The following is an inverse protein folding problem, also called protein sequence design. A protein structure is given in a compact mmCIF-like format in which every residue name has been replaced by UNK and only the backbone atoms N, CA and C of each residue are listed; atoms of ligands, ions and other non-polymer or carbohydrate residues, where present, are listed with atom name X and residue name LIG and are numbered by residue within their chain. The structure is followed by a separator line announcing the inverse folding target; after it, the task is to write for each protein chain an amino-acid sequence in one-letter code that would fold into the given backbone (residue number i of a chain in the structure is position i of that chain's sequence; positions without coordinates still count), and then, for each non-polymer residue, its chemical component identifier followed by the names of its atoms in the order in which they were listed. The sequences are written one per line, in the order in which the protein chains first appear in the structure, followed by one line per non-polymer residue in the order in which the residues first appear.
data_IF_595554212399
#
_entry.id   IF_595554212399
#
_cell.length_a   1.000
_cell.length_b   1.000
_cell.length_c   1.000
_cell.angle_alpha   90.00
_cell.angle_beta   90.00
_cell.angle_gamma   90.00
#
_symmetry.space_group_name_H-M   'P 1'
#
loop_
_entity.id
_entity.type
_entity.pdbx_description
1 polymer ?
#
# COMPACT_ATOMS: atom_id res chain seq x y z
N UNK A 1 10.73 21.03 9.36
CA UNK A 1 9.89 19.67 9.70
C UNK A 1 8.49 18.77 8.72
N UNK A 2 8.85 19.02 7.45
CA UNK A 2 7.72 18.31 6.63
C UNK A 2 7.08 17.94 7.05
N UNK A 3 6.77 16.89 8.04
CA UNK A 3 5.30 16.02 7.80
C UNK A 3 4.60 16.65 9.40
N UNK A 4 3.66 16.20 9.22
CA UNK A 4 3.27 15.37 10.57
C UNK A 4 3.06 14.74 11.13
N UNK A 5 3.88 13.72 12.08
CA UNK A 5 4.22 12.78 12.87
C UNK A 5 3.12 12.65 13.66
N UNK A 6 2.47 13.25 14.17
CA UNK A 6 0.91 13.14 15.41
C UNK A 6 0.49 12.31 14.56
N UNK A 7 -0.17 13.59 13.27
CA UNK A 7 -1.66 12.72 12.00
C UNK A 7 -0.77 11.69 11.35
N UNK A 8 0.27 11.59 10.91
CA UNK A 8 0.65 10.24 10.13
C UNK A 8 0.74 8.92 11.15
N UNK A 9 0.89 8.74 12.60
CA UNK A 9 0.99 7.50 13.13
C UNK A 9 -0.13 7.63 13.59
N UNK A 10 -1.02 8.72 14.17
CA UNK A 10 -2.37 8.04 14.20
C UNK A 10 -3.08 7.64 13.10
N UNK A 11 -2.81 8.24 12.01
CA UNK A 11 -3.89 7.49 10.61
C UNK A 11 -2.87 5.69 10.49
N UNK A 12 -1.68 5.61 10.03
CA UNK A 12 -0.97 4.39 10.50
C UNK A 12 -1.69 3.25 11.46
N UNK A 13 -1.85 3.52 12.39
CA UNK A 13 -1.99 3.53 13.81
C UNK A 13 -4.15 3.04 13.84
N UNK A 14 -4.63 3.66 13.04
CA UNK A 14 -6.05 3.31 12.73
C UNK A 14 -6.96 4.36 14.27
N UNK A 15 -5.83 4.91 14.36
CA UNK A 15 -5.75 5.89 15.87
C UNK A 15 -6.84 6.89 15.73
N UNK A 16 -7.17 7.22 14.59
CA UNK A 16 -8.08 8.31 13.71
C UNK A 16 -9.77 7.61 13.78
N UNK A 17 -9.92 6.16 14.40
CA UNK A 17 -11.06 6.19 13.73
C UNK A 17 -11.70 5.54 15.35
N UNK A 18 -10.53 4.25 15.46
CA UNK A 18 -10.89 3.77 16.54
C UNK A 18 -10.42 4.06 18.23
N UNK A 19 -11.42 3.84 19.10
CA UNK A 19 -10.75 4.48 20.50
C UNK A 19 -9.95 2.73 21.24
N UNK A 20 -9.32 2.74 20.85
CA UNK A 20 -8.07 1.99 21.18
C UNK A 20 -8.27 0.72 21.78
N UNK A 21 -9.23 0.09 21.92
CA UNK A 21 -9.74 -1.13 22.22
C UNK A 21 -10.21 -2.34 21.18
N UNK A 22 -10.82 -1.52 20.27
CA UNK A 22 -11.49 -2.78 19.30
C UNK A 22 -10.58 -3.44 18.30
N UNK A 23 -10.68 -4.79 18.65
CA UNK A 23 -9.84 -5.90 17.56
C UNK A 23 -10.80 -6.25 16.51
N UNK A 24 -11.67 -5.66 16.26
CA UNK A 24 -13.00 -5.81 15.13
C UNK A 24 -11.34 -6.54 13.79
N UNK A 25 -11.70 -7.58 12.98
CA UNK A 25 -10.95 -7.87 12.28
C UNK A 25 -10.39 -6.94 11.15
N UNK A 26 -11.72 -6.55 10.83
CA UNK A 26 -11.45 -5.33 9.78
C UNK A 26 -10.03 -4.05 9.93
N UNK A 27 -10.21 -3.97 11.11
CA UNK A 27 -9.08 -2.92 11.83
C UNK A 27 -8.15 -3.81 11.83
N UNK A 28 -7.94 -4.93 12.28
CA UNK A 28 -6.17 -5.58 12.26
C UNK A 28 -5.86 -5.50 10.85
N UNK A 29 -6.72 -5.83 10.15
CA UNK A 29 -6.10 -5.57 8.39
C UNK A 29 -6.05 -4.34 7.65
N UNK A 30 -6.47 -3.52 7.93
CA UNK A 30 -6.74 -2.16 7.42
C UNK A 30 -4.68 -1.71 8.11
N UNK A 31 -5.17 -1.68 9.66
CA UNK A 31 -3.68 -1.34 9.86
C UNK A 31 -2.84 -2.34 9.25
N UNK A 32 -2.85 -3.27 9.43
CA UNK A 32 -1.34 -4.22 8.74
C UNK A 32 -0.81 -3.44 7.57
N UNK A 33 -1.97 -3.26 6.16
CA UNK A 33 -1.81 -2.49 5.25
C UNK A 33 -1.45 -1.91 5.04
N UNK A 34 -2.10 -0.28 6.44
CA UNK A 34 -1.00 0.92 6.58
C UNK A 34 0.29 0.57 6.85
N UNK A 35 0.73 0.11 7.95
CA UNK A 35 2.00 -0.77 8.49
C UNK A 35 3.25 -0.81 7.57
N UNK A 36 2.63 -2.04 6.73
CA UNK A 36 3.51 -2.37 5.71
C UNK A 36 3.63 -2.09 4.43
N UNK A 37 2.70 -1.02 3.98
CA UNK A 37 2.99 0.01 3.06
C UNK A 37 3.49 1.07 3.17
N UNK A 38 3.59 1.41 4.52
CA UNK A 38 4.64 2.68 5.12
C UNK A 38 6.07 2.08 5.35
N UNK A 39 6.32 1.30 5.47
CA UNK A 39 7.35 0.49 5.48
C UNK A 39 7.90 0.05 4.00
N UNK A 40 6.97 0.15 3.02
CA UNK A 40 7.47 -0.84 1.71
C UNK A 40 7.30 -2.50 1.71
N UNK A 41 6.96 -2.95 2.70
CA UNK A 41 6.73 -4.28 3.13
C UNK A 41 5.55 -5.16 2.66
N UNK A 42 4.28 -4.94 1.62
CA UNK A 42 3.71 -5.17 0.96
C UNK A 42 4.01 -6.59 0.58
N UNK A 43 3.59 -7.58 0.21
CA UNK A 43 3.76 -8.76 -0.50
C UNK A 43 3.68 -8.75 -2.04
N UNK A 44 4.91 -7.93 -2.57
CA UNK A 44 5.11 -7.80 -3.91
C UNK A 44 5.80 -9.19 -4.20
N UNK A 45 5.84 -9.63 -5.75
CA UNK A 45 6.74 -10.87 -5.98
C UNK A 45 8.45 -10.77 -5.64
N UNK A 46 9.13 -9.42 -5.50
CA UNK A 46 10.64 -9.14 -5.38
C UNK A 46 10.54 -9.56 -3.83
N UNK A 47 9.77 -9.12 -2.82
CA UNK A 47 9.59 -9.61 -1.10
C UNK A 47 9.54 -11.09 -1.00
N UNK A 48 8.51 -11.73 -1.66
CA UNK A 48 7.82 -12.65 -1.73
C UNK A 48 9.16 -14.26 -2.52
N UNK A 49 10.05 -13.55 -3.26
CA UNK A 49 11.16 -14.19 -3.89
C UNK A 49 12.09 -14.06 -2.78
N UNK A 50 12.73 -13.01 -2.23
CA UNK A 50 13.49 -12.76 -1.29
C UNK A 50 13.49 -13.31 0.14
N UNK A 51 12.15 -13.49 0.19
CA UNK A 51 11.76 -14.70 1.63
C UNK A 51 11.87 -15.99 1.15
N UNK A 52 12.57 -16.68 0.10
CA UNK A 52 12.22 -18.19 -0.77
C UNK A 52 10.79 -18.45 0.01
N UNK A 53 9.57 -17.98 -0.94
CA UNK A 53 8.28 -18.68 -0.49
C UNK A 53 8.16 -19.74 -1.46
N UNK A 54 7.38 -20.70 -0.79
CA UNK A 54 7.59 -21.80 -1.91
C UNK A 54 6.32 -21.61 -3.11
N UNK A 55 6.35 -21.92 -4.24
CA UNK A 55 5.84 -21.85 -5.86
C UNK A 55 6.23 -20.69 -5.79
N UNK A 56 6.88 -19.37 -5.54
CA UNK A 56 7.30 -18.52 -6.39
C UNK A 56 9.49 -18.69 -6.53
N UNK A 57 8.90 -18.41 -8.21
CA UNK A 57 10.18 -18.86 -8.71
C UNK A 57 10.73 -17.49 -9.46
N UNK A 58 10.07 -16.67 -9.05
CA UNK A 58 11.02 -15.24 -10.22
C UNK A 58 10.08 -13.90 -9.43
N UNK A 59 11.29 -12.93 -9.23
CA UNK A 59 10.55 -11.75 -8.61
C UNK A 59 10.01 -10.61 -9.83
N UNK A 60 10.05 -11.57 -10.86
CA UNK A 60 9.06 -10.39 -12.19
C UNK A 60 7.49 -10.29 -11.26
N UNK A 61 7.10 -9.48 -12.66
CA UNK A 61 5.42 -9.15 -12.35
C UNK A 61 4.96 -9.99 -13.02
N UNK A 62 3.83 -10.49 -12.48
CA UNK A 62 3.06 -11.77 -12.73
C UNK A 62 1.96 -11.24 -14.01
N UNK A 63 1.48 -10.03 -13.66
CA UNK A 63 0.73 -9.39 -14.42
C UNK A 63 1.36 -8.32 -15.81
N UNK A 64 2.20 -7.97 -15.49
CA UNK A 64 2.87 -7.65 -16.95
C UNK A 64 4.54 -8.38 -17.49
N UNK A 65 4.88 -8.80 -16.83
CA UNK A 65 5.86 -9.92 -16.94
C UNK A 65 7.54 -9.05 -17.25
N UNK A 66 6.85 -8.14 -16.91
CA UNK A 66 8.10 -6.69 -17.58
C UNK A 66 8.87 -6.22 -15.71
N UNK A 67 9.58 -6.14 -15.79
CA UNK A 67 10.80 -5.95 -14.94
C UNK A 67 10.26 -7.14 -13.55
N UNK A 68 10.78 -6.36 -12.49
CA UNK A 68 11.08 -6.32 -10.80
C UNK A 68 9.64 -6.00 -10.24
N UNK A 69 8.62 -7.13 -10.00
CA UNK A 69 7.43 -6.26 -9.14
C UNK A 69 8.08 -5.43 -7.79
N UNK A 70 8.84 -4.70 -7.37
CA UNK A 70 8.76 -3.31 -6.45
C UNK A 70 7.83 -2.93 -6.06
N UNK A 71 8.28 -2.59 -4.61
CA UNK A 71 7.01 -1.82 -4.43
C UNK A 71 6.39 -0.67 -5.22
N UNK A 72 7.46 0.22 -5.67
CA UNK A 72 7.12 1.01 -6.58
C UNK A 72 6.33 0.63 -8.00
N UNK A 73 6.70 -0.06 -8.82
CA UNK A 73 6.16 -0.81 -9.63
C UNK A 73 4.28 -1.08 -9.52
N UNK A 74 4.13 -1.62 -8.15
CA UNK A 74 2.53 -1.51 -7.69
C UNK A 74 1.83 -0.40 -8.56
N UNK A 75 2.73 0.83 -8.32
CA UNK A 75 1.56 1.88 -8.29
C UNK A 75 1.69 2.31 -10.05
N UNK A 76 2.75 2.27 -10.38
CA UNK A 76 3.37 2.34 -12.06
C UNK A 76 3.21 1.34 -13.33
N UNK A 77 2.77 0.09 -12.87
CA UNK A 77 2.71 -0.85 -13.58
C UNK A 77 1.54 -0.60 -14.55
N UNK A 78 2.48 -1.10 -16.17
CA UNK A 78 1.62 -0.51 -17.18
C UNK A 78 0.14 -1.69 -17.81
N UNK A 79 -0.01 -2.11 -16.37
CA UNK A 79 -1.38 -2.89 -16.70
C UNK A 79 -2.27 -2.32 -15.80
N UNK A 80 -2.01 -1.13 -15.42
CA UNK A 80 -3.17 -0.22 -14.18
C UNK A 80 -3.97 0.21 -15.26
N UNK A 81 -5.17 0.27 -15.01
CA UNK A 81 -5.98 1.07 -15.25
C UNK A 81 -6.20 2.55 -15.88
N UNK A 82 -5.76 3.01 -14.43
CA UNK A 82 -5.87 4.76 -14.17
C UNK A 82 -4.09 4.72 -13.77
N UNK A 83 -3.81 5.88 -14.08
CA UNK A 83 -2.41 6.63 -13.60
C UNK A 83 -2.72 6.98 -12.02
N UNK A 84 -2.10 7.31 -11.16
CA UNK A 84 -2.07 8.10 -9.99
C UNK A 84 -2.65 9.65 -10.12
N UNK A 85 -2.59 10.19 -10.97
CA UNK A 85 -2.79 11.37 -10.91
C UNK A 85 -4.78 11.37 -11.30
N UNK A 86 -4.69 10.63 -12.37
CA UNK A 86 -6.37 10.37 -12.40
C UNK A 86 -7.01 10.38 -11.28
N UNK A 87 -6.43 8.91 -10.73
CA UNK A 87 -7.17 8.69 -9.71
C UNK A 87 -7.41 9.10 -8.39
N UNK A 88 -6.43 10.44 -8.46
CA UNK A 88 -6.60 11.54 -7.57
C UNK A 88 -7.42 12.59 -7.91
N UNK A 89 -8.16 12.65 -8.97
CA UNK A 89 -8.98 13.85 -9.83
C UNK A 89 -9.88 13.45 -9.19
N UNK A 90 -10.23 12.45 -10.07
CA UNK A 90 -11.26 11.26 -9.78
C UNK A 90 -11.76 10.93 -8.15
N UNK A 91 -11.15 11.13 -7.71
CA UNK A 91 -11.31 10.93 -5.98
C UNK A 91 -11.79 12.49 -5.21
N UNK A 92 -11.39 13.28 -6.13
CA UNK A 92 -11.65 14.18 -5.67
C UNK A 92 -13.58 15.16 -6.03
N UNK A 93 -13.69 14.36 -7.14
CA UNK A 93 -15.16 14.41 -7.65
C UNK A 93 -15.96 13.71 -6.71
N UNK A 94 -15.37 12.65 -6.54
CA UNK A 94 -16.37 10.97 -6.00
C UNK A 94 -16.51 11.67 -4.26
N UNK A 95 -15.52 12.16 -4.06
CA UNK A 95 -15.66 12.98 -3.20
C UNK A 95 -17.08 14.41 -2.91
N UNK A 96 -16.62 15.28 -3.45
CA UNK A 96 -17.96 16.02 -3.62
C UNK A 96 -19.07 15.64 -3.84
N UNK A 97 -19.39 14.31 -4.61
CA UNK A 97 -20.11 13.49 -4.61
C UNK A 97 -20.93 13.01 -3.46
N UNK A 98 -20.55 12.72 -2.69
CA UNK A 98 -20.25 12.13 -1.41
C UNK A 98 -21.45 13.18 -0.67
N UNK A 99 -20.49 14.05 -0.30
CA UNK A 99 -20.90 15.56 0.15
C UNK A 99 -22.21 16.03 0.27
N UNK A 100 -22.17 15.83 -0.99
CA UNK A 100 -23.66 16.53 -2.17
C UNK A 100 -24.88 15.40 -1.55
N UNK A 101 -24.49 14.34 -1.30
CA UNK A 101 -25.52 13.35 -1.25
C UNK A 101 -25.64 13.27 0.53
N UNK A 102 -24.96 14.44 1.23
CA UNK A 102 -24.99 14.29 2.78
C UNK A 102 -25.61 15.83 2.85
N UNK A 103 -25.99 16.43 1.74
CA UNK A 103 -26.25 17.83 1.64
C UNK A 103 -25.51 18.85 2.49
N UNK A 104 -24.33 18.21 2.70
CA UNK A 104 -23.11 19.35 3.55
C UNK A 104 -22.20 20.40 2.61
N UNK A 105 -23.49 21.53 2.14
CA UNK A 105 -22.89 22.26 1.26
C UNK A 105 -22.03 22.82 1.90
N UNK A 106 -22.20 23.30 2.66
CA UNK A 106 -20.85 24.66 3.43
C UNK A 106 -19.61 23.70 3.19
N UNK A 107 -19.27 22.15 3.46
CA UNK A 107 -18.33 21.34 2.79
C UNK A 107 -17.58 21.56 1.72
N UNK A 108 -19.19 21.70 0.74
CA UNK A 108 -18.39 21.39 -0.76
C UNK A 108 -18.17 22.78 -1.04
N UNK A 109 -18.59 24.06 -0.72
CA UNK A 109 -18.03 25.18 -1.13
C UNK A 109 -16.66 25.09 -0.25
N UNK A 110 -16.24 25.15 0.46
CA UNK A 110 -15.03 24.39 0.75
C UNK A 110 -14.07 24.01 -0.15
N UNK A 111 -14.74 22.80 0.04
CA UNK A 111 -13.92 21.77 -1.07
C UNK A 111 -13.22 22.32 -2.53
N UNK A 112 -14.47 22.79 -3.29
CA UNK A 112 -14.29 23.45 -4.54
C UNK A 112 -13.32 24.52 -4.31
N UNK A 113 -13.20 25.68 -3.28
CA UNK A 113 -12.04 26.58 -2.87
C UNK A 113 -10.61 25.68 -2.74
N UNK A 114 -10.35 24.82 -2.03
CA UNK A 114 -9.40 24.74 -2.01
C UNK A 114 -8.88 23.54 -3.11
N UNK A 115 -9.36 22.72 -3.71
CA UNK A 115 -9.30 21.38 -4.91
C UNK A 115 -7.82 21.71 -5.60
N UNK A 116 -7.72 22.87 -6.25
CA UNK A 116 -6.81 23.15 -7.13
C UNK A 116 -5.42 23.36 -6.03
N UNK A 117 -5.48 24.38 -5.17
CA UNK A 117 -4.27 23.75 -3.97
C UNK A 117 -4.18 22.60 -3.63
N UNK A 118 -5.03 21.81 -3.11
CA UNK A 118 -4.96 20.67 -2.58
C UNK A 118 -4.01 19.68 -3.97
N UNK A 119 -4.62 19.70 -4.82
CA UNK A 119 -3.59 19.15 -5.97
C UNK A 119 -2.00 19.56 -6.51
N UNK A 120 -2.24 21.06 -6.55
CA UNK A 120 -1.05 21.74 -6.41
C UNK A 120 -0.02 21.20 -5.66
N UNK A 121 -0.13 20.87 -4.26
CA UNK A 121 0.65 20.66 -3.02
C UNK A 121 0.77 18.94 -3.39
N UNK A 122 0.05 18.13 -3.92
CA UNK A 122 0.47 16.87 -4.13
C UNK A 122 1.01 16.63 -5.45
N UNK A 123 1.44 17.77 -6.73
CA UNK A 123 2.37 17.48 -7.62
C UNK A 123 3.24 17.90 -7.76
N UNK A 124 3.47 19.23 -6.05
CA UNK A 124 4.99 19.53 -5.72
C UNK A 124 5.83 18.10 -5.90
N UNK A 125 7.40 18.26 -6.48
CA UNK A 125 8.52 17.61 -5.91
C UNK A 125 8.55 17.33 -3.94
N UNK A 126 8.83 16.02 -4.04
CA UNK A 126 8.77 15.84 -2.49
C UNK A 126 10.64 16.44 -2.28
N UNK A 127 10.69 16.79 -0.70
CA UNK A 127 11.94 17.27 -0.58
C UNK A 127 12.36 15.87 0.15
N UNK A 128 11.55 14.60 0.46
CA UNK A 128 12.31 13.68 1.38
C UNK A 128 12.68 12.96 0.12
N UNK A 129 11.36 12.51 -0.51
CA UNK A 129 11.52 11.26 -1.35
C UNK A 129 11.52 11.84 -3.23
N UNK A 130 13.57 11.86 -2.78
CA UNK A 130 14.53 12.30 -3.89
C UNK A 130 13.80 12.06 -5.46
N UNK A 131 13.32 12.98 -6.49
CA UNK A 131 13.06 12.18 -8.26
C UNK A 131 11.46 12.16 -7.67
N UNK A 132 10.58 11.77 -6.71
CA UNK A 132 8.93 11.74 -6.20
C UNK A 132 8.76 12.99 -6.65
N UNK A 133 7.00 13.31 -6.65
CA UNK A 133 6.13 14.15 -6.17
C UNK A 133 5.34 13.80 -4.87
N UNK A 134 5.08 14.51 -4.55
CA UNK A 134 4.55 14.59 -2.77
C UNK A 134 3.18 13.60 -2.89
N UNK A 135 2.63 13.76 -3.80
CA UNK A 135 1.38 12.24 -3.61
C UNK A 135 1.80 11.17 -3.46
N UNK A 136 3.33 10.65 -3.91
CA UNK A 136 4.20 9.16 -3.40
C UNK A 136 4.05 9.45 -1.56
N UNK A 137 4.29 10.63 -0.52
CA UNK A 137 3.88 10.68 0.86
C UNK A 137 2.72 10.00 1.17
N UNK A 138 1.70 10.62 0.37
CA UNK A 138 0.06 10.16 0.15
C UNK A 138 0.31 8.64 0.05
N UNK A 139 0.71 8.33 -1.04
CA UNK A 139 0.64 6.81 -1.36
C UNK A 139 1.12 5.94 -0.09
N UNK A 140 2.42 6.59 0.64
CA UNK A 140 2.81 5.66 1.77
C UNK A 140 1.95 6.00 3.29
N UNK A 141 0.98 6.96 3.70
CA UNK A 141 -0.06 6.94 4.41
C UNK A 141 0.69 8.40 5.08
N UNK A 142 1.91 9.09 4.64
CA UNK A 142 2.74 10.01 5.76
C UNK A 142 1.96 11.52 5.00
N UNK A 143 1.68 12.09 5.62
CA UNK A 143 0.45 13.49 5.78
C UNK A 143 1.62 14.69 6.03
N UNK A 144 1.69 15.36 4.69
CA UNK A 144 2.38 16.83 4.69
C UNK A 144 1.93 18.01 5.55
N UNK A 145 2.30 18.78 5.93
CA UNK A 145 2.23 19.57 7.01
C UNK A 145 1.84 20.92 6.01
N UNK A 146 1.85 20.90 4.82
CA UNK A 146 1.69 22.11 3.82
C UNK A 146 -0.26 21.99 3.55
N UNK A 147 -0.55 20.78 3.85
CA UNK A 147 -2.32 20.33 3.70
C UNK A 147 -2.43 21.54 5.18
N UNK A 148 -2.63 21.63 6.24
CA UNK A 148 -2.23 22.41 7.40
C UNK A 148 -2.48 24.25 6.92
N UNK A 149 -1.57 24.58 6.00
CA UNK A 149 -1.78 25.71 5.42
C UNK A 149 -2.91 26.04 4.78
N UNK A 150 -3.81 25.17 4.32
CA UNK A 150 -4.58 25.31 3.23
C UNK A 150 -6.19 26.68 3.91
N UNK A 151 -6.32 26.17 5.43
CA UNK A 151 -6.71 26.60 6.32
C UNK A 151 -6.30 26.66 7.27
N UNK A 152 -6.91 28.16 8.12
CA UNK A 152 -7.02 27.90 9.91
C UNK A 152 -7.78 27.29 10.73
N UNK A 153 -9.07 27.46 10.31
CA UNK A 153 -10.37 26.79 10.71
C UNK A 153 -10.11 25.73 11.18
N UNK A 154 -11.12 25.32 12.21
CA UNK A 154 -10.89 23.39 12.76
C UNK A 154 -11.55 22.79 11.95
N UNK A 155 -12.58 23.45 11.95
CA UNK A 155 -13.65 22.39 10.99
C UNK A 155 -13.36 22.01 9.20
N UNK A 156 -12.85 22.86 8.74
CA UNK A 156 -11.77 23.43 7.48
C UNK A 156 -10.72 22.54 7.11
N UNK A 157 -9.82 22.17 8.47
CA UNK A 157 -9.03 21.18 8.38
C UNK A 157 -9.29 19.77 8.98
N UNK A 158 -11.15 19.96 9.32
CA UNK A 158 -11.35 18.27 9.11
C UNK A 158 -11.63 18.28 7.65
N UNK A 159 -12.50 18.99 7.18
CA UNK A 159 -12.04 18.81 5.90
C UNK A 159 -11.42 18.28 4.94
N UNK A 160 -10.30 18.62 5.01
CA UNK A 160 -9.23 18.90 4.54
C UNK A 160 -8.32 17.43 4.73
N UNK A 161 -8.72 16.80 5.93
CA UNK A 161 -8.25 15.89 6.60
C UNK A 161 -9.15 14.47 5.89
N UNK A 162 -10.14 14.60 5.63
CA UNK A 162 -11.58 13.76 5.37
C UNK A 162 -10.96 13.52 3.86
N UNK A 163 -10.71 14.49 3.05
CA UNK A 163 -10.20 14.17 1.52
C UNK A 163 -8.78 13.31 1.72
N UNK A 164 -8.24 13.96 2.20
CA UNK A 164 -6.83 13.39 2.17
C UNK A 164 -6.92 11.76 2.65
N UNK A 165 -7.79 11.48 3.39
CA UNK A 165 -7.71 9.78 3.36
C UNK A 165 -8.45 9.27 2.78
N UNK A 166 -9.56 10.02 2.16
CA UNK A 166 -10.50 9.47 0.97
C UNK A 166 -9.95 9.25 -0.56
N UNK A 167 -8.79 10.17 -0.70
CA UNK A 167 -8.00 9.40 -1.61
C UNK A 167 -6.71 8.92 -1.15
N UNK A 168 -6.48 8.34 0.15
CA UNK A 168 -5.42 7.28 0.23
C UNK A 168 -6.03 5.84 -0.18
N UNK A 169 -7.96 6.21 0.21
CA UNK A 169 -8.51 4.86 0.52
C UNK A 169 -8.90 4.39 -1.02
N UNK A 170 -8.80 5.47 -2.17
CA UNK A 170 -9.13 5.26 -3.35
C UNK A 170 -8.03 5.06 -3.96
N UNK A 171 -6.89 5.61 -3.67
CA UNK A 171 -5.85 5.25 -4.36
C UNK A 171 -5.11 3.76 -4.10
N UNK A 172 -5.51 2.90 -2.92
CA UNK A 172 -5.78 1.59 -2.10
C UNK A 172 -6.86 0.67 -3.08
N UNK A 173 -7.87 1.21 -3.23
CA UNK A 173 -8.94 0.17 -3.64
C UNK A 173 -8.37 0.04 -5.26
N UNK A 174 -8.09 1.10 -5.75
CA UNK A 174 -7.46 1.04 -7.42
C UNK A 174 -6.32 0.34 -7.08
N UNK A 175 -5.12 0.73 -6.62
CA UNK A 175 -3.66 -0.30 -7.13
C UNK A 175 -3.93 -1.38 -6.25
N UNK A 176 -4.08 -1.11 -4.92
CA UNK A 176 -3.25 -2.75 -4.62
C UNK A 176 -4.73 -3.36 -4.01
N UNK A 177 -5.99 -3.73 -4.12
CA UNK A 177 -6.71 -4.28 -4.27
C UNK A 177 -7.18 -4.91 -5.51
N UNK A 178 -7.11 -4.18 -6.57
CA UNK A 178 -6.86 -4.51 -8.28
C UNK A 178 -5.54 -5.61 -8.33
N UNK A 179 -4.65 -5.13 -8.12
CA UNK A 179 -3.47 -6.39 -8.44
C UNK A 179 -3.72 -7.30 -7.32
N UNK A 180 -4.07 -7.18 -6.22
CA UNK A 180 -4.16 -8.44 -5.25
C UNK A 180 -5.21 -9.75 -5.97
N UNK A 181 -6.93 -8.98 -6.47
CA UNK A 181 -7.40 -9.79 -7.13
C UNK A 181 -6.80 -10.46 -8.21
N UNK A 182 -6.16 -9.82 -9.34
CA UNK A 182 -5.25 -10.13 -10.54
C UNK A 182 -4.67 -10.59 -10.10
N UNK A 183 -3.87 -10.91 -9.17
CA UNK A 183 -2.56 -11.84 -8.74
C UNK A 183 -2.99 -13.04 -8.24
N UNK A 184 -4.70 -12.56 -7.56
CA UNK A 184 -4.67 -14.20 -6.73
C UNK A 184 -5.12 -14.97 -8.00
N UNK A 185 -6.16 -14.26 -8.95
CA UNK A 185 -6.27 -15.10 -10.21
C UNK A 185 -5.88 -15.75 -11.36
N UNK A 186 -4.26 -14.93 -11.04
CA UNK A 186 -3.34 -15.56 -12.42
C UNK A 186 -2.91 -16.96 -11.37
N UNK A 187 -2.77 -16.83 -10.26
CA UNK A 187 -1.83 -17.94 -9.19
C UNK A 187 -3.20 -18.66 -9.09
N UNK A 188 -4.30 -18.82 -9.36
CA UNK A 188 -5.24 -19.71 -9.07
C UNK A 188 -4.79 -20.63 -10.51
N UNK A 189 -4.20 -19.85 -11.57
CA UNK A 189 -4.51 -20.58 -12.86
C UNK A 189 -3.59 -21.15 -12.89
N UNK A 190 -2.42 -21.24 -12.53
CA UNK A 190 -0.78 -21.59 -12.21
C UNK A 190 -0.99 -22.68 -11.01
N UNK A 191 -2.37 -22.83 -10.00
CA UNK A 191 -2.22 -23.99 -9.31
C UNK A 191 -1.52 -23.79 -8.41
N UNK A 192 -1.24 -22.37 -8.09
CA UNK A 192 -0.88 -21.93 -6.53
C UNK A 192 -2.02 -21.71 -5.63
N UNK A 193 -1.81 -22.04 -4.44
CA UNK A 193 -2.86 -22.09 -3.46
C UNK A 193 -2.17 -21.06 -2.60
N UNK A 194 -3.12 -20.16 -1.79
CA UNK A 194 -3.01 -19.79 -0.61
C UNK A 194 -1.64 -20.45 0.48
N UNK A 195 -2.04 -21.37 0.85
CA UNK A 195 -1.35 -22.76 1.40
C UNK A 195 0.26 -22.84 1.18
N UNK A 196 0.42 -22.94 -0.12
CA UNK A 196 1.92 -23.32 -0.53
C UNK A 196 2.44 -21.63 -0.19
N UNK A 197 2.14 -20.82 -0.23
CA UNK A 197 2.84 -19.26 -0.09
C UNK A 197 3.35 -19.07 1.92
N UNK A 198 2.62 -19.64 2.45
CA UNK A 198 2.75 -19.83 3.53
C UNK A 198 3.99 -20.63 4.07
N UNK A 199 4.68 -21.27 3.46
CA UNK A 199 5.93 -21.61 3.82
C UNK A 199 6.56 -21.39 2.66
N UNK A 200 8.30 -21.96 3.48
CA UNK A 200 9.35 -21.51 2.64
C UNK A 200 9.55 -22.99 1.48
N UNK A 201 10.28 -22.36 0.61
CA UNK A 201 10.91 -23.86 -0.39
C UNK A 201 11.58 -24.61 0.66
N UNK A 202 11.23 -25.88 0.41
CA UNK A 202 12.16 -27.05 0.55
C UNK A 202 12.96 -26.95 0.17
N UNK A 203 14.52 -26.70 0.60
CA UNK A 203 15.82 -26.77 0.78
C UNK A 203 16.34 -28.13 0.96
N UNK A 204 16.31 -29.10 0.05
CA UNK A 204 16.94 -30.49 0.13
C UNK A 204 18.72 -30.63 0.74
N UNK A 205 18.90 -29.85 1.85
CA UNK A 205 20.22 -29.95 2.57
C UNK A 205 20.62 -30.97 3.04
N UNK A 206 19.30 -31.88 3.41
CA UNK A 206 19.86 -32.84 3.92
C UNK A 206 20.00 -34.53 2.97
N UNK A 207 20.52 -34.45 1.79
CA UNK A 207 20.66 -35.33 1.42
C UNK A 207 22.08 -34.90 0.38
N UNK A 208 23.31 -34.33 1.36
CA UNK A 208 24.41 -34.44 0.48
C UNK A 208 25.55 -34.71 2.54
N UNK A 209 25.05 -35.71 3.29
CA UNK A 209 25.99 -36.41 3.68
C UNK A 209 26.41 -37.66 2.92
N UNK A 210 27.21 -38.11 2.63
CA UNK A 210 27.87 -38.62 1.51
C UNK A 210 27.68 -39.99 2.48
N UNK A 211 27.06 -41.28 2.42
CA UNK A 211 27.53 -42.80 2.81
C UNK A 211 29.26 -42.65 2.87
N UNK A 212 29.31 -42.46 4.07
CA UNK A 212 31.20 -43.17 4.37
C UNK A 212 30.39 -44.25 4.88
N UNK A 213 30.41 -45.57 4.17
CA UNK A 213 30.94 -46.61 4.32
C UNK A 213 31.60 -46.67 5.71
N UNK A 214 31.16 -47.51 6.74
CA UNK A 214 32.25 -47.95 7.89
C UNK A 214 32.39 -48.93 7.59
N UNK A 215 33.58 -49.85 6.66
CA UNK A 215 34.06 -51.07 7.25
C UNK A 215 34.11 -51.52 8.75
N UNK A 216 33.34 -52.07 9.36
CA UNK A 216 33.32 -52.67 10.69
C UNK A 216 34.24 -54.29 10.39
N UNK A 217 35.91 -53.75 11.01
CA UNK A 217 36.80 -55.17 10.95
C UNK A 217 36.32 -55.12 12.14
N UNK A 218 35.53 -56.86 12.26
CA UNK A 218 35.48 -57.85 13.82
C UNK A 218 37.16 -58.34 14.03
N UNK A 219 37.51 -57.78 15.13
CA UNK A 219 38.66 -58.52 15.59
C UNK A 219 37.59 -59.65 16.37
N UNK A 220 38.45 -61.16 15.76
CA UNK A 220 38.30 -62.43 16.86
C UNK A 220 38.76 -63.58 16.11
#
# INVERSE_FOLDING_TARGET
DEFDWNKTLQFISNRNIYTSWEIEKDDVWERSYKIKNFLKDLPTYEVLYKRDVNKIETDQCIRCKNGVEDWDHLWICETNELTIKEVLELSISKFEESLLKEEKHEKIKFLQNINFSFLKILYEKSEVLLGKEKYWELIRGVYNRKFNTLSKDKDEKEVINELWSFCFNALKKEFWNKRCNEVNEIEQSLGIKKLDKKVRKFIDRDMKCGDKSIEIKEKN
#
